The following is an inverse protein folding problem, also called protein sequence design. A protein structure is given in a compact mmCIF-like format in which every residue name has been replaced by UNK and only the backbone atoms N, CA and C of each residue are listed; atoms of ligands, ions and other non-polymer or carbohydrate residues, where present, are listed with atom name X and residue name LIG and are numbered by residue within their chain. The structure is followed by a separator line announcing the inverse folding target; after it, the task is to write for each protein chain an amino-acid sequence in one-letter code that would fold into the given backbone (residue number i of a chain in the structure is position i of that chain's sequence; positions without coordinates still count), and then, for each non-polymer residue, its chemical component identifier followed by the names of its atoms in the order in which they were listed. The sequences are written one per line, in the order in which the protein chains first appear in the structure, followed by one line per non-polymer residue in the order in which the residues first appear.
data_IF_878036475107
#
_entry.id   IF_878036475107
#
_cell.length_a   1.000
_cell.length_b   1.000
_cell.length_c   1.000
_cell.angle_alpha   90.00
_cell.angle_beta   90.00
_cell.angle_gamma   90.00
#
_symmetry.space_group_name_H-M   'P 1'
#
loop_
_entity.id
_entity.type
_entity.pdbx_description
1 polymer ?
#
# COMPACT_ATOMS: atom_id res chain seq x y z
N UNK A 1 -15.85 32.59 6.53
CA UNK A 1 -15.16 31.44 5.68
C UNK A 1 -14.85 30.10 6.11
N UNK A 2 -14.95 29.55 5.74
CA UNK A 2 -13.81 28.08 5.72
C UNK A 2 -12.15 28.33 6.76
N UNK A 3 -11.86 29.32 6.36
CA UNK A 3 -10.71 29.59 6.87
C UNK A 3 -9.11 29.27 6.15
N UNK A 4 -9.49 29.39 5.11
CA UNK A 4 -8.69 29.50 4.07
C UNK A 4 -8.36 30.77 3.28
N UNK A 5 -7.40 30.90 3.83
CA UNK A 5 -6.81 32.61 3.58
C UNK A 5 -5.96 32.87 2.24
N UNK A 6 -5.86 31.69 1.18
CA UNK A 6 -5.01 31.60 0.26
C UNK A 6 -5.39 32.97 -0.78
N UNK A 7 -4.46 33.57 -1.46
CA UNK A 7 -5.07 34.38 -2.74
C UNK A 7 -5.55 33.59 -3.76
N UNK A 8 -5.16 33.04 -4.15
CA UNK A 8 -4.80 32.17 -5.57
C UNK A 8 -6.57 31.09 -5.29
N UNK A 9 -7.36 31.45 -5.57
CA UNK A 9 -8.33 30.47 -5.76
C UNK A 9 -8.54 29.07 -6.05
N UNK A 10 -7.48 28.71 -7.03
CA UNK A 10 -6.72 27.20 -7.06
C UNK A 10 -6.22 26.81 -6.07
N UNK A 11 -5.42 27.68 -5.34
CA UNK A 11 -4.52 27.16 -4.50
C UNK A 11 -5.55 26.69 -3.31
N UNK A 12 -6.49 27.76 -3.30
CA UNK A 12 -7.49 27.99 -1.98
C UNK A 12 -8.64 26.62 -2.05
N UNK A 13 -8.99 26.08 -3.00
CA UNK A 13 -9.64 24.96 -3.69
C UNK A 13 -8.67 23.50 -3.13
N UNK A 14 -7.56 23.64 -3.88
CA UNK A 14 -6.58 22.49 -3.39
C UNK A 14 -6.40 22.02 -1.86
N UNK A 15 -6.14 22.98 -1.32
CA UNK A 15 -6.11 22.85 0.40
C UNK A 15 -7.43 23.08 0.76
N UNK A 16 -8.07 23.06 0.66
CA UNK A 16 -9.58 22.51 1.18
C UNK A 16 -10.25 21.04 0.93
N UNK A 17 -9.78 20.98 -0.65
CA UNK A 17 -9.84 19.37 -0.89
C UNK A 17 -8.92 18.67 -0.47
N UNK A 18 -7.58 18.49 0.11
CA UNK A 18 -6.52 18.25 0.72
C UNK A 18 -7.15 17.89 1.94
N UNK A 19 -8.12 18.71 2.45
CA UNK A 19 -8.19 18.67 3.85
C UNK A 19 -9.40 17.53 3.94
N UNK A 20 -10.63 18.10 3.33
CA UNK A 20 -11.44 17.10 3.09
C UNK A 20 -11.08 15.94 2.76
N UNK A 21 -10.54 15.37 1.85
CA UNK A 21 -9.65 13.97 1.46
C UNK A 21 -9.24 13.49 2.49
N UNK A 22 -8.25 14.17 3.30
CA UNK A 22 -7.65 13.39 4.21
C UNK A 22 -8.48 12.89 5.74
N UNK A 23 -9.80 13.65 5.80
CA UNK A 23 -10.85 13.22 6.84
C UNK A 23 -11.84 12.83 6.19
N UNK A 24 -12.03 12.19 5.08
CA UNK A 24 -12.75 11.64 4.38
C UNK A 24 -11.89 10.02 4.79
N UNK A 25 -11.04 9.87 4.36
CA UNK A 25 -10.22 8.85 4.46
C UNK A 25 -10.11 8.16 5.66
N UNK A 26 -9.87 9.15 6.67
CA UNK A 26 -9.83 8.78 8.18
C UNK A 26 -11.39 7.88 8.69
N UNK A 27 -12.11 8.85 8.11
CA UNK A 27 -13.63 8.17 8.36
C UNK A 27 -13.68 7.18 7.86
N UNK A 28 -13.32 6.90 6.64
CA UNK A 28 -13.54 5.77 5.85
C UNK A 28 -12.68 4.55 7.31
N UNK A 29 -11.16 4.75 6.59
CA UNK A 29 -11.00 3.77 7.77
C UNK A 29 -11.09 2.86 9.08
N UNK A 30 -11.92 4.63 10.28
CA UNK A 30 -12.35 4.15 11.00
C UNK A 30 -13.69 3.12 11.00
N UNK A 31 -14.61 3.58 9.81
CA UNK A 31 -15.66 2.62 9.68
C UNK A 31 -15.93 1.08 9.12
N UNK A 32 -14.84 0.91 8.24
CA UNK A 32 -14.01 0.06 7.86
C UNK A 32 -13.68 -0.97 9.65
N UNK A 33 -12.47 -0.15 10.30
CA UNK A 33 -12.33 -1.05 11.79
C UNK A 33 -13.56 -1.52 12.68
N UNK A 34 -14.56 -0.47 12.55
CA UNK A 34 -16.10 -0.38 13.30
C UNK A 34 -16.83 -1.88 12.67
N UNK A 35 -16.99 -1.62 11.23
CA UNK A 35 -17.48 -3.01 10.38
C UNK A 35 -16.92 -4.10 10.94
N UNK A 36 -15.06 -4.30 10.62
CA UNK A 36 -14.82 -5.68 11.18
C UNK A 36 -14.97 -6.10 12.59
N UNK A 37 -15.12 -5.01 14.11
CA UNK A 37 -15.37 -4.86 15.19
C UNK A 37 -16.45 -5.72 15.58
N UNK A 38 -18.10 -5.23 14.61
CA UNK A 38 -18.65 -5.71 14.31
C UNK A 38 -19.42 -7.25 14.24
N UNK A 39 -18.90 -7.64 13.16
CA UNK A 39 -18.78 -8.66 12.46
C UNK A 39 -18.13 -9.36 13.24
N UNK A 40 -16.87 -9.55 13.77
CA UNK A 40 -16.36 -10.27 14.84
C UNK A 40 -17.12 -10.82 16.29
N UNK A 41 -18.08 -9.75 16.75
CA UNK A 41 -18.42 -10.33 17.97
C UNK A 41 -20.05 -10.48 17.80
N UNK A 42 -20.57 -10.39 16.75
CA UNK A 42 -21.86 -11.42 16.01
C UNK A 42 -21.34 -12.55 15.96
N UNK A 43 -20.35 -13.16 15.13
CA UNK A 43 -19.98 -14.44 14.91
C UNK A 43 -19.96 -15.42 16.71
N UNK A 44 -19.57 -14.63 17.60
CA UNK A 44 -19.38 -15.39 18.99
C UNK A 44 -20.74 -15.76 19.44
N UNK A 45 -22.20 -15.12 18.96
CA UNK A 45 -23.14 -15.30 19.97
C UNK A 45 -24.03 -16.75 18.75
N UNK A 46 -23.76 -17.27 17.55
CA UNK A 46 -24.57 -18.41 17.15
C UNK A 46 -23.68 -19.44 16.61
N UNK A 47 -23.00 -19.90 17.72
CA UNK A 47 -21.99 -21.15 17.31
C UNK A 47 -23.08 -22.36 17.64
N UNK A 48 -23.72 -22.91 17.30
CA UNK A 48 -24.00 -24.41 16.86
C UNK A 48 -23.12 -24.79 16.32
N UNK A 49 -22.45 -25.96 17.28
CA UNK A 49 -20.96 -26.27 17.16
C UNK A 49 -21.35 -27.07 15.49
N UNK A 50 -21.75 -26.85 14.74
CA UNK A 50 -21.96 -27.73 13.18
C UNK A 50 -20.97 -28.87 12.73
N UNK A 51 -21.19 -29.71 13.05
CA UNK A 51 -20.54 -31.04 13.09
C UNK A 51 -19.68 -30.56 11.65
N UNK A 52 -19.97 -29.87 10.22
CA UNK A 52 -19.23 -29.76 9.32
C UNK A 52 -17.86 -28.88 9.85
N UNK A 53 -17.85 -27.83 11.23
CA UNK A 53 -16.84 -27.11 11.54
C UNK A 53 -15.39 -27.50 12.04
N UNK A 54 -16.51 -29.34 12.71
CA UNK A 54 -15.49 -30.00 13.03
C UNK A 54 -14.37 -31.04 12.16
N UNK A 55 -15.37 -31.17 11.19
CA UNK A 55 -14.34 -32.28 9.78
C UNK A 55 -13.83 -30.93 9.22
N UNK A 56 -14.05 -29.42 8.94
CA UNK A 56 -13.16 -28.43 8.39
C UNK A 56 -12.05 -28.47 9.14
N UNK A 57 -11.96 -28.72 10.71
CA UNK A 57 -10.90 -28.28 11.61
C UNK A 57 -9.90 -29.15 11.80
N UNK A 58 -10.36 -30.32 11.42
CA UNK A 58 -9.30 -31.93 11.19
C UNK A 58 -8.56 -31.98 9.63
N UNK A 59 -9.37 -31.24 8.67
CA UNK A 59 -8.50 -31.17 7.02
C UNK A 59 -8.25 -29.85 6.93
N UNK A 60 -7.58 -29.02 7.95
CA UNK A 60 -7.04 -27.61 8.08
C UNK A 60 -5.57 -27.70 7.54
N UNK A 61 -5.23 -27.51 6.33
CA UNK A 61 -3.88 -27.23 5.90
C UNK A 61 -2.67 -27.16 7.11
N UNK A 62 -1.99 -27.83 7.53
CA UNK A 62 -0.88 -27.69 8.35
C UNK A 62 -0.47 -25.81 8.65
N UNK A 63 -0.81 -25.36 9.72
CA UNK A 63 -0.31 -23.57 10.07
C UNK A 63 0.86 -23.76 9.46
N UNK A 64 1.13 -23.14 8.46
CA UNK A 64 2.41 -22.62 8.00
C UNK A 64 3.21 -21.46 9.17
N UNK A 65 4.37 -21.74 9.63
CA UNK A 65 5.08 -20.34 10.28
C UNK A 65 5.99 -20.13 9.38
N UNK A 66 5.53 -18.63 9.38
CA UNK A 66 6.65 -17.69 8.43
C UNK A 66 7.01 -16.17 9.05
N UNK A 67 7.92 -16.35 9.07
CA UNK A 67 9.11 -14.97 10.07
C UNK A 67 7.96 -14.25 11.41
N UNK A 68 7.47 -14.96 11.99
CA UNK A 68 7.17 -14.52 12.68
C UNK A 68 5.31 -14.34 12.55
N UNK A 69 4.55 -14.69 11.70
CA UNK A 69 3.46 -14.76 10.85
C UNK A 69 2.85 -16.32 10.75
N UNK A 70 1.66 -16.66 10.72
CA UNK A 70 0.79 -17.78 10.40
C UNK A 70 0.04 -17.76 9.79
N UNK A 71 0.12 -18.89 8.62
CA UNK A 71 -1.14 -18.61 7.33
C UNK A 71 -2.11 -19.35 7.95
N UNK A 72 -3.12 -18.86 8.31
CA UNK A 72 -4.57 -19.69 8.68
C UNK A 72 -5.59 -19.75 7.52
N UNK A 73 -6.17 -20.22 6.71
CA UNK A 73 -7.18 -20.13 6.23
C UNK A 73 -6.84 -19.09 4.93
N UNK A 74 -5.96 -19.11 4.43
CA UNK A 74 -5.60 -17.76 3.08
C UNK A 74 -4.79 -16.67 4.32
N UNK A 75 -5.21 -16.47 5.15
CA UNK A 75 -5.12 -15.58 6.13
C UNK A 75 -3.81 -15.21 6.65
N UNK A 76 -2.76 -14.07 6.95
CA UNK A 76 -1.63 -14.06 7.41
C UNK A 76 -1.91 -13.46 9.24
N UNK A 77 -1.58 -14.20 10.32
CA UNK A 77 -1.77 -13.49 11.12
C UNK A 77 -1.02 -13.51 12.22
N UNK A 78 -0.49 -12.80 12.67
CA UNK A 78 0.59 -12.99 14.12
C UNK A 78 0.62 -13.96 14.97
N UNK A 79 1.81 -14.04 15.60
CA UNK A 79 2.02 -15.42 16.45
C UNK A 79 1.60 -14.89 17.67
N UNK A 80 2.17 -13.77 17.66
CA UNK A 80 2.41 -13.17 19.10
C UNK A 80 1.70 -11.27 19.29
N UNK A 81 1.73 -10.73 19.70
CA UNK A 81 1.68 -9.22 19.72
C UNK A 81 2.62 -8.22 20.40
N UNK A 82 3.94 -9.14 20.25
CA UNK A 82 5.44 -8.46 19.65
C UNK A 82 6.53 -8.56 18.70
N UNK A 83 5.31 -9.28 17.63
CA UNK A 83 5.76 -9.72 16.66
C UNK A 83 6.74 -8.53 15.87
N UNK A 84 6.43 -7.24 15.95
CA UNK A 84 7.23 -6.14 15.03
C UNK A 84 8.31 -5.45 16.34
N UNK A 85 7.60 -5.64 17.55
CA UNK A 85 8.20 -5.12 18.40
C UNK A 85 9.86 -5.79 18.42
N UNK A 86 9.66 -6.99 18.28
CA UNK A 86 10.95 -7.78 17.82
C UNK A 86 11.65 -7.44 16.79
N UNK A 87 11.38 -7.29 15.58
CA UNK A 87 11.92 -7.22 14.53
C UNK A 87 11.06 -6.21 13.68
N UNK A 88 11.13 -4.88 13.96
CA UNK A 88 10.54 -3.64 12.75
C UNK A 88 10.29 -4.26 11.35
N UNK A 89 11.43 -4.66 10.77
CA UNK A 89 11.63 -5.28 9.72
C UNK A 89 10.71 -5.84 8.66
N UNK A 90 9.87 -6.60 9.73
CA UNK A 90 8.23 -7.70 9.58
C UNK A 90 7.57 -6.93 9.03
N UNK A 91 7.48 -5.41 9.56
CA UNK A 91 6.26 -4.16 8.67
C UNK A 91 6.70 -4.34 7.48
N UNK A 92 8.00 -4.65 6.34
CA UNK A 92 7.33 -4.54 5.45
C UNK A 92 8.03 -5.77 4.83
N UNK A 93 8.50 -7.08 5.45
CA UNK A 93 8.55 -8.21 4.99
C UNK A 93 6.88 -8.99 4.86
N UNK A 94 6.22 -8.69 5.85
CA UNK A 94 5.05 -8.95 5.80
C UNK A 94 4.13 -8.81 4.59
N UNK A 95 4.31 -7.57 3.93
CA UNK A 95 3.91 -7.46 2.41
C UNK A 95 4.12 -8.12 1.65
N UNK A 96 5.39 -8.48 1.38
CA UNK A 96 6.27 -9.30 0.64
C UNK A 96 5.88 -10.98 0.49
N UNK A 97 5.42 -11.67 2.06
CA UNK A 97 4.65 -12.69 2.29
C UNK A 97 3.62 -12.81 1.84
N UNK A 98 3.18 -11.74 2.17
CA UNK A 98 1.30 -11.65 1.39
C UNK A 98 0.61 -11.51 0.21
N UNK A 99 2.14 -10.93 -0.48
CA UNK A 99 2.07 -10.80 -1.81
C UNK A 99 2.56 -12.30 -2.62
N UNK A 100 3.55 -12.76 -1.84
CA UNK A 100 4.11 -14.24 -2.27
C UNK A 100 3.05 -15.19 -1.96
N UNK A 101 2.97 -15.28 -0.93
CA UNK A 101 1.21 -16.43 -0.75
C UNK A 101 -0.04 -16.62 -1.30
N UNK A 102 -0.29 -14.87 -1.84
CA UNK A 102 -1.65 -14.26 -2.02
C UNK A 102 -2.67 -14.53 -1.04
N UNK A 103 -1.83 -14.26 -0.04
CA UNK A 103 -2.62 -14.18 1.10
C UNK A 103 -3.24 -12.82 1.84
N UNK A 104 -4.07 -12.48 3.01
CA UNK A 104 -4.71 -11.75 2.96
C UNK A 104 -4.48 -11.61 4.50
N UNK A 105 -3.74 -9.96 4.58
CA UNK A 105 -3.61 -9.65 5.97
C UNK A 105 -5.22 -10.11 6.64
N UNK A 106 -5.34 -10.42 8.01
CA UNK A 106 -6.59 -10.86 9.21
C UNK A 106 -6.53 -9.30 9.90
N UNK A 107 -7.59 -9.19 10.35
CA UNK A 107 -8.29 -7.79 11.00
C UNK A 107 -7.57 -7.44 11.75
N UNK A 108 -6.67 -8.41 12.84
CA UNK A 108 -6.47 -7.97 13.75
C UNK A 108 -4.77 -7.86 13.69
N UNK A 109 -4.32 -8.32 12.52
CA UNK A 109 -2.78 -8.52 11.69
C UNK A 109 -2.57 -6.36 10.96
N UNK A 110 -3.69 -6.36 10.82
CA UNK A 110 -3.62 -4.99 10.12
C UNK A 110 -4.20 -4.01 11.23
N UNK A 111 -4.81 -4.07 12.12
CA UNK A 111 -4.63 -3.38 13.16
C UNK A 111 -3.04 -3.23 14.35
N UNK A 112 -2.46 -4.42 14.19
CA UNK A 112 -1.30 -4.19 14.79
C UNK A 112 -0.20 -3.75 13.92
N UNK A 113 -0.48 -3.29 12.53
CA UNK A 113 0.50 -2.81 11.92
C UNK A 113 0.39 -1.38 12.00
N UNK A 114 -1.37 -0.61 11.82
CA UNK A 114 -1.53 0.49 12.01
C UNK A 114 -1.11 1.10 13.33
N UNK A 115 -0.54 0.30 14.52
CA UNK A 115 -0.13 0.67 15.96
C UNK A 115 1.45 0.64 16.20
N UNK A 116 1.38 0.24 15.30
CA UNK A 116 3.49 0.09 15.43
C UNK A 116 4.12 1.26 14.04
N UNK A 117 3.22 1.64 13.25
CA UNK A 117 3.75 2.79 12.36
C UNK A 117 5.20 3.61 12.66
N UNK A 118 4.85 4.14 14.00
CA UNK A 118 6.01 4.75 14.56
C UNK A 118 7.31 3.98 14.98
N UNK A 119 7.42 2.55 14.50
CA UNK A 119 8.69 1.57 14.32
C UNK A 119 9.19 1.85 12.84
N UNK A 120 8.60 2.72 11.99
CA UNK A 120 9.49 2.95 10.37
C UNK A 120 9.94 4.22 10.68
N UNK A 121 11.03 4.04 11.55
CA UNK A 121 11.89 5.28 11.87
C UNK A 121 12.92 5.36 10.37
N UNK A 122 14.06 6.36 10.83
CA UNK A 122 15.22 6.09 10.04
C UNK A 122 16.07 5.44 9.69
N UNK A 123 16.08 4.12 10.75
CA UNK A 123 16.82 3.34 10.42
C UNK A 123 16.14 1.98 9.80
N UNK A 124 15.05 2.36 9.97
CA UNK A 124 14.11 1.25 9.44
C UNK A 124 13.91 1.36 8.06
N UNK A 125 13.73 2.70 7.20
CA UNK A 125 14.35 3.27 6.07
C UNK A 125 14.88 3.40 5.64
N UNK A 126 15.89 3.20 6.18
CA UNK A 126 17.93 2.88 5.52
C UNK A 126 18.07 1.44 5.62
N UNK A 127 17.20 0.91 6.06
CA UNK A 127 18.06 -0.86 6.19
C UNK A 127 17.77 -1.20 5.05
N UNK A 128 19.49 -1.71 4.59
CA UNK A 128 19.15 -2.17 3.59
C UNK A 128 18.34 -4.19 3.11
N UNK A 129 17.96 -4.36 3.93
CA UNK A 129 17.19 -5.74 4.08
C UNK A 129 15.97 -5.51 3.71
N UNK A 130 15.78 -4.12 4.27
CA UNK A 130 13.97 -3.15 4.32
C UNK A 130 13.88 -3.35 2.86
N UNK A 131 15.12 -2.31 2.19
CA UNK A 131 14.97 -1.56 0.91
C UNK A 131 14.92 -2.82 -0.27
N UNK A 132 15.85 -3.73 0.16
CA UNK A 132 15.59 -5.40 -1.13
C UNK A 132 14.54 -5.71 -0.89
N UNK A 133 13.64 -5.88 0.31
CA UNK A 133 12.47 -6.24 0.54
C UNK A 133 11.45 -5.26 -0.26
N UNK A 134 11.56 -4.29 -0.66
CA UNK A 134 10.77 -3.42 -0.85
C UNK A 134 11.06 -3.49 -2.44
N UNK A 135 12.24 -3.42 -2.88
CA UNK A 135 12.76 -3.59 -4.23
C UNK A 135 12.31 -5.29 -5.02
N UNK A 136 12.05 -5.97 -3.82
CA UNK A 136 11.46 -7.27 -4.29
C UNK A 136 9.68 -7.25 -4.50
N UNK A 137 9.13 -6.94 -3.84
CA UNK A 137 7.47 -6.35 -4.03
C UNK A 137 7.63 -5.66 -5.15
N UNK A 138 8.11 -4.54 -5.68
CA UNK A 138 8.00 -3.94 -6.90
C UNK A 138 8.42 -4.82 -8.10
N UNK A 139 9.19 -5.77 -8.30
CA UNK A 139 9.61 -6.99 -9.05
C UNK A 139 8.82 -7.64 -9.09
N UNK A 140 7.63 -7.82 -8.69
CA UNK A 140 6.79 -8.84 -8.96
C UNK A 140 5.35 -8.64 -9.60
N UNK A 141 5.98 -9.16 -11.29
CA UNK A 141 5.07 -8.95 -12.44
C UNK A 141 3.68 -9.04 -12.29
N UNK A 142 2.77 -7.98 -12.30
CA UNK A 142 1.24 -8.09 -12.27
C UNK A 142 0.71 -8.51 -11.40
N UNK A 143 1.54 -8.16 -10.18
CA UNK A 143 1.02 -8.30 -8.70
C UNK A 143 1.85 -7.24 -7.85
N UNK A 144 1.61 -6.17 -8.12
CA UNK A 144 2.59 -4.71 -7.27
C UNK A 144 1.91 -3.92 -6.70
N UNK A 145 0.57 -3.92 -7.98
CA UNK A 145 -0.42 -2.91 -7.28
C UNK A 145 -1.29 -3.13 -5.95
N UNK A 146 -1.91 -4.71 -5.74
CA UNK A 146 -2.73 -4.98 -4.86
C UNK A 146 -1.76 -4.46 -3.34
N UNK A 147 -0.16 -5.09 -3.42
CA UNK A 147 0.34 -5.14 -2.40
C UNK A 147 0.81 -3.46 -1.86
N UNK A 148 1.00 -2.48 -2.91
CA UNK A 148 1.44 -1.35 -2.79
C UNK A 148 -0.03 -0.39 -1.94
N UNK A 149 -0.75 -0.69 -2.49
CA UNK A 149 -2.29 -0.48 -1.91
C UNK A 149 -2.58 -0.52 -0.51
N UNK A 150 -2.82 -1.94 0.01
CA UNK A 150 -2.25 -2.33 1.35
C UNK A 150 -1.72 -1.92 1.89
N UNK A 151 0.06 -1.47 1.68
CA UNK A 151 0.69 -0.76 1.97
C UNK A 151 0.74 0.85 2.25
N UNK A 152 -0.13 1.52 1.38
CA UNK A 152 -0.77 2.56 1.61
C UNK A 152 -1.89 2.88 2.61
N UNK A 153 -3.21 1.40 1.99
CA UNK A 153 -4.19 1.97 3.08
C UNK A 153 -4.10 2.14 4.77
N UNK A 154 -2.08 0.86 4.78
CA UNK A 154 -2.59 0.64 6.36
C UNK A 154 -1.16 1.75 6.76
N UNK A 155 -0.82 2.79 5.97
CA UNK A 155 -0.17 4.13 6.17
C UNK A 155 1.43 3.42 6.40
N UNK A 156 2.10 2.47 5.55
CA UNK A 156 3.16 2.31 5.74
C UNK A 156 3.93 2.43 4.80
N UNK A 157 3.18 2.67 3.52
CA UNK A 157 4.12 3.29 2.44
C UNK A 157 4.58 4.51 2.41
N UNK A 158 3.52 5.66 3.02
CA UNK A 158 4.03 6.53 3.25
C UNK A 158 5.11 7.34 4.32
N UNK A 159 5.08 5.84 4.98
CA UNK A 159 6.05 6.01 6.16
C UNK A 159 7.40 5.43 5.72
N UNK A 160 7.64 4.27 4.97
CA UNK A 160 8.59 3.62 4.23
C UNK A 160 9.34 4.61 3.27
N UNK A 161 8.39 5.12 2.15
CA UNK A 161 8.70 6.39 1.63
C UNK A 161 8.19 7.81 1.88
N UNK A 162 8.51 8.44 2.41
CA UNK A 162 8.08 9.74 2.95
C UNK A 162 8.20 11.05 1.46
N UNK A 163 8.55 10.80 0.91
CA UNK A 163 8.33 11.37 -0.77
C UNK A 163 6.59 11.13 -0.90
N UNK A 164 6.77 10.02 -1.15
CA UNK A 164 5.52 9.46 -1.55
C UNK A 164 4.54 10.08 -0.06
N UNK A 165 4.46 9.57 0.89
CA UNK A 165 3.39 10.09 2.30
C UNK A 165 3.03 11.24 1.90
N UNK A 166 4.43 12.52 1.52
CA UNK A 166 3.92 13.66 1.06
C UNK A 166 2.30 14.12 0.16
N UNK A 167 2.32 13.01 -0.89
CA UNK A 167 1.31 13.02 -2.06
C UNK A 167 0.25 12.74 -1.18
N UNK A 168 -0.16 11.81 -0.18
CA UNK A 168 -1.29 11.55 0.37
C UNK A 168 -2.73 12.53 0.39
N UNK A 169 -3.34 12.28 0.09
CA UNK A 169 -4.39 13.40 -0.27
C UNK A 169 -4.22 14.43 -0.92
N UNK A 170 -2.92 14.74 -1.49
CA UNK A 170 -2.66 16.29 -2.28
C UNK A 170 -3.49 16.02 -3.96
N UNK A 171 -4.56 16.95 -3.31
CA UNK A 171 -4.83 17.18 -4.74
C UNK A 171 -4.06 18.06 -5.81
N UNK A 172 -4.26 18.25 -7.19
CA UNK A 172 -3.78 19.33 -7.99
C UNK A 172 -4.98 19.81 -8.99
N UNK A 173 -5.61 21.18 -8.86
CA UNK A 173 -6.61 21.59 -9.89
C UNK A 173 -6.21 21.92 -11.05
N UNK A 174 -6.13 20.73 -11.80
CA UNK A 174 -5.99 21.50 -13.37
C UNK A 174 -7.52 20.33 -13.72
N UNK A 175 -7.57 20.43 -14.95
CA UNK A 175 -8.43 19.66 -16.18
C UNK A 175 -8.77 18.73 -16.14
N UNK A 176 -7.31 18.13 -16.15
CA UNK A 176 -7.34 16.16 -16.01
C UNK A 176 -7.02 15.52 -15.27
N UNK A 177 -6.48 15.64 -13.90
CA UNK A 177 -6.57 15.02 -12.43
C UNK A 177 -7.91 14.60 -12.07
N UNK A 178 -8.39 13.84 -12.16
CA UNK A 178 -9.34 12.60 -11.46
C UNK A 178 -9.03 12.35 -10.24
N UNK A 179 -7.42 11.71 -10.10
CA UNK A 179 -7.41 11.82 -8.58
C UNK A 179 -6.63 12.11 -7.41
N UNK A 180 -6.24 12.14 -6.94
CA UNK A 180 -5.21 12.91 -5.68
C UNK A 180 -3.66 12.14 -6.07
N UNK A 181 -2.19 12.87 -5.73
CA UNK A 181 -1.50 12.66 -6.38
C UNK A 181 -1.36 11.19 -6.08
N UNK A 182 -1.48 10.45 -4.73
CA UNK A 182 -0.86 9.24 -4.47
C UNK A 182 -1.91 8.23 -5.00
N UNK A 183 -3.01 8.55 -5.25
CA UNK A 183 -3.78 7.37 -5.87
C UNK A 183 -3.85 7.59 -7.12
N UNK A 184 -3.40 8.19 -8.33
CA UNK A 184 -2.36 8.50 -9.52
C UNK A 184 -1.59 7.76 -9.93
N UNK A 185 -0.75 7.57 -9.17
CA UNK A 185 0.31 6.76 -8.76
C UNK A 185 0.09 4.98 -8.59
N UNK A 186 -0.53 4.64 -7.42
CA UNK A 186 -1.16 3.46 -7.65
C UNK A 186 -1.87 2.98 -8.69
N UNK A 187 -2.93 4.02 -9.18
CA UNK A 187 -3.66 3.88 -10.64
C UNK A 187 -2.72 3.43 -11.62
N UNK A 188 -1.80 4.21 -11.97
CA UNK A 188 -0.42 3.71 -12.93
C UNK A 188 -0.14 2.46 -12.53
N UNK A 189 -0.03 2.35 -11.75
CA UNK A 189 0.78 1.08 -11.04
C UNK A 189 -0.50 -0.33 -11.26
N UNK A 190 -1.61 0.16 -11.08
CA UNK A 190 -3.06 -0.94 -11.27
C UNK A 190 -2.99 -1.44 -12.53
N UNK A 191 -2.95 -0.06 -13.78
CA UNK A 191 -3.12 -0.13 -15.39
C UNK A 191 -1.78 -1.41 -16.07
N UNK A 192 -0.65 -1.17 -15.48
CA UNK A 192 0.56 -1.68 -15.48
C UNK A 192 0.60 -3.04 -15.29
N UNK A 193 -0.05 -3.63 -14.20
CA UNK A 193 -0.34 -4.83 -13.58
C UNK A 193 -1.59 -5.44 -14.59
N UNK A 194 -2.54 -4.62 -14.65
CA UNK A 194 -3.53 -5.30 -15.51
C UNK A 194 -3.38 -5.60 -17.10
N UNK A 195 -2.59 -4.54 -17.38
CA UNK A 195 -1.57 -4.89 -18.70
C UNK A 195 -0.99 -6.60 -18.95
N UNK A 196 0.05 -6.21 -17.95
CA UNK A 196 0.72 -7.73 -18.08
C UNK A 196 -0.05 -8.85 -17.80
N UNK A 197 -0.75 -8.95 -16.82
CA UNK A 197 -2.06 -10.28 -17.03
C UNK A 197 -3.09 -10.00 -18.30
N UNK A 198 -3.01 -9.47 -18.99
CA UNK A 198 -3.89 -9.72 -19.85
C UNK A 198 -5.28 -9.16 -19.85
N UNK A 199 -5.63 -8.40 -18.64
CA UNK A 199 -6.89 -7.94 -18.40
C UNK A 199 -6.89 -6.52 -18.98
N UNK A 200 -6.05 -5.74 -19.63
CA UNK A 200 -6.46 -4.14 -20.31
C UNK A 200 -6.85 -4.68 -21.53
N UNK A 201 -8.52 -4.57 -21.92
CA UNK A 201 -8.80 -4.92 -23.47
C UNK A 201 -8.21 -3.26 -24.20
N UNK A 202 -7.92 -2.62 -23.36
CA UNK A 202 -8.03 -1.42 -24.44
C UNK A 202 -6.61 -1.05 -25.00
N UNK A 203 -5.51 -1.88 -24.53
CA UNK A 203 -4.37 -1.81 -24.81
C UNK A 203 -3.62 -3.23 -25.44
N UNK A 204 -3.93 -3.72 -25.96
CA UNK A 204 -3.59 -5.18 -26.17
C UNK A 204 -1.92 -4.88 -26.97
N UNK A 205 -1.93 -4.17 -27.80
CA UNK A 205 -0.48 -4.17 -28.05
C UNK A 205 0.67 -3.31 -27.34
N UNK A 206 0.28 -3.26 -26.31
CA UNK A 206 1.38 -3.03 -24.91
C UNK A 206 1.77 -4.20 -24.18
N UNK A 207 0.92 -5.39 -23.87
CA UNK A 207 1.25 -6.22 -23.67
C UNK A 207 2.83 -6.97 -24.47
N UNK A 208 2.73 -7.27 -26.08
CA UNK A 208 3.77 -7.89 -26.90
C UNK A 208 4.48 -6.87 -26.73
N UNK A 209 4.74 -5.41 -26.48
CA UNK A 209 5.83 -4.81 -26.49
C UNK A 209 5.95 -4.63 -24.69
N UNK A 210 5.63 -4.75 -23.70
CA UNK A 210 5.77 -5.42 -22.53
C UNK A 210 6.67 -6.39 -22.18
N UNK A 211 6.34 -7.77 -23.32
CA UNK A 211 7.09 -9.09 -22.96
C UNK A 211 8.27 -8.84 -23.34
N UNK A 212 8.94 -8.32 -24.41
CA UNK A 212 9.87 -7.91 -24.90
C UNK A 212 10.74 -7.14 -24.07
N UNK A 213 10.36 -6.33 -23.25
CA UNK A 213 11.66 -5.51 -21.74
C UNK A 213 12.19 -6.51 -21.21
N UNK A 214 13.79 -6.43 -21.46
CA UNK A 214 14.59 -7.10 -20.36
C UNK A 214 14.42 -6.64 -19.33
N UNK A 215 13.89 -5.72 -18.59
CA UNK A 215 13.71 -5.43 -17.24
C UNK A 215 12.65 -4.61 -16.65
N UNK A 216 11.31 -5.63 -17.20
CA UNK A 216 9.84 -4.88 -16.67
C UNK A 216 9.60 -4.72 -15.42
N UNK A 217 10.68 -4.68 -14.66
CA UNK A 217 10.63 -4.15 -12.91
C UNK A 217 10.68 -3.08 -13.34
N UNK A 218 11.85 -2.66 -13.80
CA UNK A 218 12.25 -1.15 -13.72
C UNK A 218 10.79 -0.18 -13.78
N UNK A 219 9.86 -0.54 -14.92
CA UNK A 219 8.65 -0.33 -15.12
C UNK A 219 7.94 0.90 -14.00
N UNK A 220 7.99 -0.31 -13.27
CA UNK A 220 7.18 -0.04 -11.60
C UNK A 220 7.99 1.19 -11.16
N UNK A 221 9.10 0.86 -10.61
CA UNK A 221 9.67 1.96 -10.51
C UNK A 221 9.47 3.25 -10.84
N UNK A 222 9.74 3.23 -12.52
CA UNK A 222 9.53 4.50 -12.82
C UNK A 222 8.23 5.59 -13.05
N UNK A 223 7.10 4.37 -12.67
CA UNK A 223 6.07 4.99 -12.70
C UNK A 223 5.71 5.66 -11.13
N UNK A 224 6.31 4.50 -10.33
CA UNK A 224 6.12 5.05 -8.56
C UNK A 224 6.58 6.04 -8.39
N UNK A 225 7.72 6.61 -9.03
CA UNK A 225 8.80 7.80 -8.79
C UNK A 225 8.68 9.00 -9.63
N UNK A 226 7.77 8.57 -11.14
CA UNK A 226 7.50 9.88 -12.19
C UNK A 226 7.02 10.92 -11.49
N UNK A 227 5.80 11.45 -10.08
CA UNK A 227 5.37 12.32 -9.83
C UNK A 227 5.77 12.70 -8.04
N UNK A 228 6.45 11.97 -7.62
CA UNK A 228 6.66 12.16 -6.49
C UNK A 228 7.59 13.88 -5.99
N UNK A 229 8.21 14.05 -6.98
CA UNK A 229 8.62 15.30 -6.87
C UNK A 229 7.43 16.77 -7.57
N UNK A 230 6.23 16.36 -7.00
CA UNK A 230 5.29 17.25 -7.42
C UNK A 230 4.47 17.85 -6.00
N UNK A 231 5.32 17.27 -4.36
CA UNK A 231 5.15 17.72 -3.16
C UNK A 231 4.86 19.12 -3.14
N UNK A 232 5.92 19.81 -3.64
CA UNK A 232 6.01 21.16 -3.44
C UNK A 232 5.46 22.19 -4.50
N UNK A 233 4.49 21.72 -5.61
CA UNK A 233 3.64 22.39 -6.51
C UNK A 233 4.40 22.13 -7.47
N UNK A 234 4.14 22.61 -8.96
CA UNK A 234 4.26 22.56 -10.13
C UNK A 234 5.60 23.14 -10.83
N UNK A 235 5.76 23.79 -10.43
CA UNK A 235 7.14 24.36 -10.30
C UNK A 235 8.61 23.83 -10.32
N UNK A 236 9.79 23.39 -11.04
CA UNK A 236 10.60 22.75 -10.68
C UNK A 236 10.52 20.89 -10.38
N UNK A 237 8.85 20.79 -10.35
CA UNK A 237 9.06 19.09 -10.00
C UNK A 237 9.60 18.08 -11.07
N UNK A 238 9.99 18.68 -12.04
CA UNK A 238 11.01 17.45 -12.70
C UNK A 238 12.36 17.30 -12.17
N UNK A 239 12.81 18.42 -11.51
CA UNK A 239 14.37 18.62 -10.90
C UNK A 239 14.51 17.70 -9.95
N UNK A 240 13.37 18.64 -9.33
CA UNK A 240 12.75 17.86 -7.64
C UNK A 240 12.52 15.93 -7.63
N UNK A 241 11.97 15.40 -9.25
CA UNK A 241 11.92 14.26 -9.04
C UNK A 241 13.01 13.55 -9.51
N UNK A 242 13.90 14.23 -10.00
CA UNK A 242 14.91 13.58 -10.28
C UNK A 242 16.08 13.44 -9.22
N UNK A 243 15.94 14.33 -8.65
CA UNK A 243 17.16 14.06 -7.17
C UNK A 243 15.94 13.36 -5.95
N UNK A 244 14.70 13.63 -5.83
CA UNK A 244 14.12 11.83 -5.35
C UNK A 244 14.26 10.64 -5.89
N UNK A 245 14.21 10.55 -7.13
CA UNK A 245 14.60 9.27 -7.99
C UNK A 245 16.11 8.65 -7.29
N UNK A 246 17.25 9.84 -7.90
CA UNK A 246 18.64 9.32 -7.48
C UNK A 246 18.54 8.79 -5.89
N UNK A 247 18.23 9.63 -5.20
CA UNK A 247 18.71 9.19 -3.63
C UNK A 247 17.72 8.35 -3.37
N UNK A 248 16.39 7.71 -4.06
CA UNK A 248 15.68 6.43 -3.73
C UNK A 248 16.61 5.16 -4.34
N UNK A 249 17.17 5.18 -5.65
CA UNK A 249 17.92 4.22 -6.29
C UNK A 249 18.93 4.05 -5.54
N UNK A 250 19.56 4.99 -4.82
CA UNK A 250 20.96 4.55 -3.95
C UNK A 250 20.76 4.08 -3.07
N UNK A 251 19.14 3.98 -2.49
CA UNK A 251 18.58 3.47 -1.63
C UNK A 251 18.45 1.66 -1.27
N UNK A 252 17.58 1.58 -2.77
CA UNK A 252 17.19 0.61 -2.87
C UNK A 252 18.27 -0.33 -3.77
#
# INVERSE_FOLDING_TARGET
GLGYEEEDIFRRVELFMGDYYSKARTINQLSVILEQRMLSSTSGVTSKISFKKVLKAYQAPPVQNIDGFELRGGELCAQNQEVFDEDPERLIRLFRHSQRLGAKLSPSLRSMVRNRLALIDAALINSPSANVTFRSIMQEIGNVSTTLCEMHELGVLGRFVPEFGRLTCKVQHDLYHRFTADIHVLHCITVLDEIFQGKNKSAPHYLEALRKNEVPGLLYLILFLHDLGKDQGPKGHCERGVEIANNMMDRL
#
